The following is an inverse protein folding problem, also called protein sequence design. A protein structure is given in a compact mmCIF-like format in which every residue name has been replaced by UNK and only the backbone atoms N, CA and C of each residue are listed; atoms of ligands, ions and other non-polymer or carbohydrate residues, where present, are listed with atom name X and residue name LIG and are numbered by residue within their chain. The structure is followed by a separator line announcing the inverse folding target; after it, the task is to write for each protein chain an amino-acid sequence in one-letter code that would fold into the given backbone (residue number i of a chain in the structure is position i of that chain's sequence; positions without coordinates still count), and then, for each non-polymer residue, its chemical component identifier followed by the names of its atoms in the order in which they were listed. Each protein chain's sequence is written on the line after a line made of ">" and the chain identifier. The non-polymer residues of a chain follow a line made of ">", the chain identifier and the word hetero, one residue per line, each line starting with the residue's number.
data_IF_106884675085
#
_entry.id   IF_106884675085
#
_cell.length_a   1.000
_cell.length_b   1.000
_cell.length_c   1.000
_cell.angle_alpha   90.00
_cell.angle_beta   90.00
_cell.angle_gamma   90.00
#
_symmetry.space_group_name_H-M   'P 1'
#
loop_
_entity.id
_entity.type
_entity.pdbx_description
1 polymer ?
#
# COMPACT_ATOMS: atom_id res chain seq x y z
N UNK A 1 14.42 14.53 -7.95
CA UNK A 1 12.53 13.83 -7.91
C UNK A 1 12.55 14.49 -6.50
N UNK A 2 10.83 14.70 -7.43
CA UNK A 2 10.21 15.28 -5.86
C UNK A 2 9.41 14.29 -4.91
N UNK A 3 9.54 12.41 -5.35
CA UNK A 3 8.87 11.79 -4.64
C UNK A 3 10.19 10.84 -4.17
N UNK A 4 10.18 9.59 -3.25
CA UNK A 4 10.94 8.95 -2.36
C UNK A 4 10.48 7.39 -3.00
N UNK A 5 11.55 6.49 -2.67
CA UNK A 5 10.98 5.30 -2.94
C UNK A 5 11.14 4.11 -1.92
N UNK A 6 10.35 3.53 -1.76
CA UNK A 6 9.68 3.01 -0.16
C UNK A 6 10.13 1.32 -1.08
N UNK A 7 10.43 0.22 0.37
CA UNK A 7 9.89 -1.54 -0.43
C UNK A 7 8.70 -1.64 1.03
N UNK A 8 7.92 -2.55 0.43
CA UNK A 8 7.13 -3.35 1.11
C UNK A 8 7.58 -4.29 1.87
N UNK A 9 7.13 -4.36 2.74
CA UNK A 9 8.16 -5.59 3.71
C UNK A 9 7.01 -6.77 4.00
N UNK A 10 6.05 -6.57 3.02
CA UNK A 10 4.64 -7.71 3.25
C UNK A 10 5.37 -9.14 3.39
N UNK A 11 6.13 -9.27 2.85
CA UNK A 11 7.15 -10.50 3.03
C UNK A 11 8.06 -10.71 4.22
N UNK A 12 8.30 -9.78 5.18
CA UNK A 12 9.22 -10.32 6.01
C UNK A 12 8.39 -10.88 7.29
N UNK A 13 8.59 -11.62 7.93
CA UNK A 13 7.58 -12.56 8.71
C UNK A 13 8.09 -11.87 10.13
N UNK A 14 9.02 -12.29 10.65
CA UNK A 14 9.84 -11.91 11.95
C UNK A 14 11.28 -11.41 11.71
N UNK A 15 11.49 -10.70 11.12
CA UNK A 15 12.78 -10.12 10.56
C UNK A 15 13.85 -9.78 11.72
N UNK A 16 14.50 -9.91 11.38
CA UNK A 16 16.10 -8.80 12.69
C UNK A 16 15.86 -7.28 11.85
N UNK A 17 15.51 -6.63 11.91
CA UNK A 17 15.35 -4.91 11.54
C UNK A 17 16.49 -4.66 11.28
N UNK A 18 17.55 -4.43 12.02
CA UNK A 18 18.52 -3.81 11.59
C UNK A 18 19.57 -4.06 10.76
N UNK A 19 19.67 -5.62 10.49
CA UNK A 19 20.01 -6.62 9.50
C UNK A 19 19.27 -5.88 8.66
N UNK A 20 18.03 -6.14 8.04
CA UNK A 20 17.13 -6.26 6.68
C UNK A 20 17.20 -4.43 6.32
N UNK A 21 16.90 -3.88 7.17
CA UNK A 21 16.67 -2.85 6.38
C UNK A 21 18.42 -1.84 6.18
N UNK A 22 19.61 -1.87 7.37
CA UNK A 22 20.57 -1.89 6.53
C UNK A 22 20.70 -2.86 5.25
N UNK A 23 20.58 -3.70 4.86
CA UNK A 23 20.82 -3.95 3.58
C UNK A 23 19.80 -3.05 2.40
N UNK A 24 18.56 -2.97 3.21
CA UNK A 24 17.87 -2.48 2.51
C UNK A 24 18.18 -0.74 1.61
N UNK A 25 18.84 -0.79 2.85
CA UNK A 25 19.40 1.03 3.03
C UNK A 25 20.64 1.01 1.56
N UNK A 26 21.48 0.06 1.52
CA UNK A 26 22.18 -0.24 0.92
C UNK A 26 22.28 -0.58 -0.46
N UNK A 27 21.19 -1.22 -0.44
CA UNK A 27 20.17 -1.72 -2.21
C UNK A 27 20.06 -0.40 -2.74
N UNK A 28 19.79 1.22 -1.61
CA UNK A 28 19.58 2.34 -2.48
C UNK A 28 18.57 2.63 -2.24
N UNK A 29 17.22 1.62 -1.20
CA UNK A 29 15.73 2.79 -1.11
C UNK A 29 15.93 3.53 0.17
N UNK A 30 14.97 4.54 -0.15
CA UNK A 30 14.94 5.94 0.83
C UNK A 30 14.09 5.65 2.21
N UNK A 31 13.38 4.37 2.25
CA UNK A 31 12.51 4.47 3.20
C UNK A 31 11.43 2.36 2.65
N UNK A 32 10.34 2.42 3.95
CA UNK A 32 10.25 1.05 3.93
C UNK A 32 8.48 0.95 4.39
N UNK A 33 7.72 0.16 3.77
CA UNK A 33 6.26 0.26 4.15
C UNK A 33 6.69 -1.36 5.20
N UNK A 34 5.91 -0.82 6.59
CA UNK A 34 5.49 -1.76 7.97
C UNK A 34 4.64 -2.78 7.32
N UNK A 35 4.26 -3.56 7.25
CA UNK A 35 3.09 -4.28 7.85
C UNK A 35 3.05 -5.29 9.22
N UNK A 36 3.92 -5.56 9.81
CA UNK A 36 4.74 -6.61 11.03
C UNK A 36 3.76 -6.21 12.01
N UNK A 37 3.37 -7.01 12.87
CA UNK A 37 2.82 -6.82 14.06
C UNK A 37 3.41 -5.90 15.36
N UNK A 38 2.79 -4.84 15.49
CA UNK A 38 3.17 -4.09 16.56
C UNK A 38 3.89 -5.20 17.86
N UNK A 39 3.32 -6.53 18.24
CA UNK A 39 3.89 -7.61 19.47
C UNK A 39 5.37 -7.72 18.88
N UNK A 40 5.67 -7.68 17.62
CA UNK A 40 6.99 -8.24 17.23
C UNK A 40 8.25 -7.02 16.98
N UNK A 41 7.37 -5.91 16.45
CA UNK A 41 8.04 -4.53 15.65
C UNK A 41 8.31 -3.61 17.68
N UNK A 42 7.92 -4.08 18.93
CA UNK A 42 7.87 -3.49 20.10
C UNK A 42 7.17 -2.23 19.64
N UNK A 43 7.42 -1.21 20.86
CA UNK A 43 7.63 0.63 21.00
C UNK A 43 7.64 0.80 19.52
N UNK A 44 6.94 2.64 19.81
CA UNK A 44 7.35 3.50 18.43
C UNK A 44 8.87 3.79 19.10
N UNK A 45 9.49 3.56 20.16
CA UNK A 45 10.69 4.43 20.29
C UNK A 45 12.17 3.23 19.97
N UNK A 46 11.75 1.92 20.04
CA UNK A 46 12.27 0.94 19.79
C UNK A 46 12.83 0.95 17.80
N UNK A 47 11.51 1.16 17.62
CA UNK A 47 11.47 0.71 16.22
C UNK A 47 12.16 2.38 15.30
N UNK A 48 12.03 3.26 16.41
CA UNK A 48 12.68 4.40 15.88
C UNK A 48 13.92 4.78 15.68
N UNK A 49 14.60 4.35 17.26
CA UNK A 49 16.01 3.89 17.26
C UNK A 49 16.89 3.15 16.27
N UNK A 50 15.97 2.17 15.67
CA UNK A 50 16.84 1.20 14.40
C UNK A 50 16.39 2.01 13.11
N UNK A 51 15.11 2.84 12.79
CA UNK A 51 15.20 3.47 11.81
C UNK A 51 16.11 4.41 11.65
N UNK A 52 16.78 5.00 12.74
CA UNK A 52 17.94 6.29 12.78
C UNK A 52 19.10 5.40 13.03
N UNK A 53 19.48 4.33 13.69
CA UNK A 53 20.88 3.90 13.26
C UNK A 53 21.14 3.41 11.95
N UNK A 54 19.88 3.29 11.30
CA UNK A 54 19.99 2.83 9.35
C UNK A 54 20.19 4.12 8.84
N UNK A 55 19.88 5.17 8.71
CA UNK A 55 18.95 6.26 8.32
C UNK A 55 18.12 6.08 7.42
N UNK A 56 16.89 5.17 7.53
CA UNK A 56 16.00 4.54 7.23
C UNK A 56 14.55 5.10 7.48
N UNK A 57 14.02 5.95 6.99
CA UNK A 57 12.44 5.81 7.57
C UNK A 57 11.04 5.48 7.67
N UNK A 58 10.01 4.90 8.08
CA UNK A 58 9.18 4.43 7.64
C UNK A 58 8.14 4.88 7.09
N UNK A 59 7.85 4.54 5.12
CA UNK A 59 6.76 5.28 4.74
C UNK A 59 5.39 4.98 4.70
N UNK A 60 4.83 4.24 5.22
CA UNK A 60 3.87 3.64 5.38
C UNK A 60 3.74 2.31 6.37
N UNK A 61 2.76 2.47 7.18
CA UNK A 61 1.98 1.52 8.34
C UNK A 61 0.99 1.22 7.57
N UNK A 62 0.31 0.12 7.67
CA UNK A 62 -0.71 -0.71 7.38
C UNK A 62 -1.82 -0.69 8.61
N UNK A 63 -2.91 -0.97 7.77
CA UNK A 63 -4.15 -1.39 9.29
C UNK A 63 -3.67 -2.80 9.23
N UNK A 64 -4.46 -3.70 10.58
CA UNK A 64 -4.93 -4.61 10.88
C UNK A 64 -6.02 -5.19 10.89
N UNK A 65 -6.85 -6.05 10.14
CA UNK A 65 -8.17 -6.04 10.05
C UNK A 65 -8.79 -4.85 10.03
N UNK A 66 -10.05 -5.41 9.51
CA UNK A 66 -10.77 -4.72 8.78
C UNK A 66 -12.54 -4.92 9.37
N UNK A 67 -12.87 -3.37 10.08
CA UNK A 67 -13.86 -3.42 10.59
C UNK A 67 -14.90 -3.02 9.96
N UNK A 68 -15.36 -3.27 8.75
CA UNK A 68 -16.81 -2.92 8.17
C UNK A 68 -18.16 -2.89 8.82
N UNK A 69 -18.07 -3.03 9.86
CA UNK A 69 -18.92 -3.70 11.12
C UNK A 69 -18.81 -2.42 12.33
N UNK A 70 -17.84 -1.54 11.95
CA UNK A 70 -16.91 -0.81 13.17
C UNK A 70 -17.38 -1.54 14.77
N UNK A 71 -16.48 -2.75 14.27
CA UNK A 71 -16.09 -3.87 15.73
C UNK A 71 -15.15 -2.91 16.72
N UNK A 72 -15.41 -2.79 18.24
CA UNK A 72 -14.95 -2.00 18.88
C UNK A 72 -13.87 -1.83 19.30
N UNK A 73 -13.48 -3.53 18.96
CA UNK A 73 -12.06 -3.86 19.52
C UNK A 73 -11.25 -3.44 18.14
N UNK A 74 -11.97 -4.28 17.24
CA UNK A 74 -10.97 -3.69 15.54
C UNK A 74 -10.98 -2.38 15.67
N UNK A 75 -11.65 -1.33 15.84
CA UNK A 75 -11.53 0.15 15.72
C UNK A 75 -10.67 0.68 16.49
N UNK A 76 -10.84 0.57 17.61
CA UNK A 76 -9.09 0.58 18.78
C UNK A 76 -8.28 0.27 19.06
N UNK A 77 -7.57 -1.41 18.10
CA UNK A 77 -6.52 -2.01 17.71
C UNK A 77 -6.31 -0.74 16.35
N UNK A 78 -6.96 -0.42 15.50
CA UNK A 78 -6.66 0.61 14.90
C UNK A 78 -5.87 1.51 14.88
N UNK A 79 -6.34 2.61 15.65
CA UNK A 79 -6.39 3.49 15.96
C UNK A 79 -4.86 3.89 17.07
N UNK A 80 -4.95 2.43 17.71
CA UNK A 80 -3.27 2.31 18.55
C UNK A 80 -2.43 2.34 17.16
N UNK A 81 -2.38 1.50 16.41
CA UNK A 81 -2.18 1.58 15.42
C UNK A 81 -1.47 2.72 14.31
N UNK A 82 -2.43 3.53 14.45
CA UNK A 82 -2.51 4.90 14.02
C UNK A 82 -1.16 6.06 14.90
N UNK A 83 -1.79 6.13 16.05
CA UNK A 83 -1.01 6.58 17.38
C UNK A 83 0.42 6.15 16.74
N UNK A 84 0.43 4.75 16.62
CA UNK A 84 1.75 4.12 16.41
C UNK A 84 2.48 4.61 15.45
N UNK A 85 1.51 4.79 14.38
CA UNK A 85 2.03 5.51 12.91
C UNK A 85 2.95 6.95 12.97
N UNK A 86 1.61 7.60 13.61
CA UNK A 86 1.85 9.09 14.01
C UNK A 86 3.31 9.26 15.18
N UNK A 87 3.53 8.36 15.87
CA UNK A 87 5.02 8.68 16.80
C UNK A 87 6.12 8.08 15.80
N UNK A 88 5.97 7.52 14.93
CA UNK A 88 7.47 7.07 14.07
C UNK A 88 7.38 8.00 12.83
N UNK A 89 6.86 8.91 13.07
CA UNK A 89 6.73 10.11 11.50
C UNK A 89 6.45 9.12 10.38
N UNK A 90 5.26 8.51 10.10
CA UNK A 90 5.10 7.68 8.74
C UNK A 90 4.15 8.98 8.35
N UNK A 91 4.78 8.58 6.72
CA UNK A 91 3.75 9.35 5.45
C UNK A 91 2.24 9.56 5.66
N UNK A 92 2.15 8.22 5.82
CA UNK A 92 0.29 7.76 5.64
C UNK A 92 0.36 6.37 6.70
N UNK A 93 -0.78 6.59 7.25
CA UNK A 93 -1.45 4.93 7.54
C UNK A 93 -2.54 4.60 6.42
N UNK A 94 -2.01 3.02 5.86
CA UNK A 94 -2.61 2.21 4.42
C UNK A 94 -3.55 1.63 5.58
N UNK A 95 -4.58 0.97 4.49
CA UNK A 95 -6.03 0.50 5.02
C UNK A 95 -6.32 -0.44 3.18
N UNK A 96 -6.42 -1.55 3.17
CA UNK A 96 -7.51 -2.65 2.43
C UNK A 96 -8.74 -2.38 2.21
N UNK A 97 -9.82 -3.00 1.84
CA UNK A 97 -10.90 -3.34 1.84
C UNK A 97 -11.17 -4.80 2.69
N UNK A 98 -12.25 -4.57 3.12
CA UNK A 98 -12.79 -6.16 4.33
C UNK A 98 -12.50 -7.06 2.96
N UNK A 99 -12.68 -8.29 3.98
CA UNK A 99 -12.69 -9.63 2.75
C UNK A 99 -14.57 -9.36 2.49
N UNK A 100 -14.74 -10.07 0.69
CA UNK A 100 -16.09 -9.96 0.56
C UNK A 100 -17.29 -10.66 1.68
N UNK A 101 -18.19 -10.67 1.64
CA UNK A 101 -19.35 -11.63 2.40
C UNK A 101 -19.46 -12.85 1.22
N UNK A 102 -19.18 -13.92 2.51
CA UNK A 102 -19.55 -15.40 1.73
C UNK A 102 -20.55 -15.72 1.14
N UNK A 103 -21.98 -15.33 1.53
CA UNK A 103 -23.71 -15.62 0.97
C UNK A 103 -24.08 -14.62 0.35
N UNK A 104 -23.49 -13.90 -0.38
CA UNK A 104 -24.40 -12.81 -1.03
C UNK A 104 -22.89 -12.08 -1.91
N UNK A 105 -23.25 -11.29 -2.90
CA UNK A 105 -22.39 -10.04 -3.54
C UNK A 105 -22.62 -8.94 -2.79
N UNK A 106 -21.33 -7.76 -3.07
CA UNK A 106 -21.60 -6.77 -2.42
C UNK A 106 -22.38 -6.01 -2.80
N UNK A 107 -22.72 -5.07 -1.71
CA UNK A 107 -23.95 -4.31 -2.57
C UNK A 107 -23.31 -2.65 -2.05
N UNK A 108 -24.26 -1.67 -1.81
CA UNK A 108 -23.91 -0.16 -2.07
C UNK A 108 -23.71 0.47 -0.45
N UNK A 109 -24.79 -0.49 0.14
CA UNK A 109 -24.41 -0.49 1.96
C UNK A 109 -23.12 -1.04 2.53
N UNK A 110 -22.57 -2.08 1.91
CA UNK A 110 -21.33 -2.27 2.08
C UNK A 110 -20.38 -1.54 1.79
N UNK A 111 -20.37 -0.87 0.76
CA UNK A 111 -19.01 0.22 0.46
C UNK A 111 -19.64 1.88 1.21
N UNK A 112 -20.99 1.59 1.78
CA UNK A 112 -20.91 3.20 2.07
C UNK A 112 -20.78 2.40 3.93
N UNK A 113 -20.62 1.68 4.56
CA UNK A 113 -19.59 1.11 5.63
C UNK A 113 -18.25 1.42 5.50
N UNK A 114 -17.91 0.54 4.71
CA UNK A 114 -16.74 0.81 4.75
C UNK A 114 -15.75 2.35 4.36
N UNK A 115 -16.71 2.97 3.13
CA UNK A 115 -16.58 4.30 3.75
C UNK A 115 -16.85 5.17 5.14
N UNK A 116 -17.86 4.85 5.54
CA UNK A 116 -18.08 5.24 6.92
C UNK A 116 -17.01 5.20 8.06
N UNK A 117 -16.56 3.36 7.91
CA UNK A 117 -15.08 3.34 8.69
C UNK A 117 -14.17 3.90 8.66
N UNK A 118 -13.58 4.27 6.87
CA UNK A 118 -12.43 5.23 6.25
C UNK A 118 -12.42 6.31 6.40
N UNK A 119 -13.48 7.49 6.91
CA UNK A 119 -13.87 8.75 7.70
C UNK A 119 -13.88 8.81 9.44
N UNK A 120 -13.88 7.68 9.66
CA UNK A 120 -13.45 7.91 11.34
C UNK A 120 -12.21 7.42 11.49
N UNK A 121 -11.64 6.94 11.03
CA UNK A 121 -9.97 6.58 10.78
C UNK A 121 -9.38 8.05 10.22
N UNK A 122 -9.89 8.54 9.48
CA UNK A 122 -9.37 9.40 8.76
C UNK A 122 -9.58 10.77 9.79
N UNK A 123 -10.42 11.00 10.39
CA UNK A 123 -10.92 11.83 11.43
C UNK A 123 -9.71 11.79 12.74
N UNK A 124 -10.14 10.69 12.63
CA UNK A 124 -8.56 10.27 14.14
C UNK A 124 -7.79 10.72 14.16
N UNK A 125 -7.26 10.28 13.14
CA UNK A 125 -5.81 10.34 12.26
C UNK A 125 -5.20 11.98 12.39
N UNK A 126 -6.44 12.89 12.10
CA UNK A 126 -6.31 14.28 11.64
C UNK A 126 -5.58 15.53 12.24
N UNK A 127 -5.65 14.81 13.94
CA UNK A 127 -5.65 15.52 14.94
C UNK A 127 -3.42 15.11 15.54
N UNK A 128 -3.29 14.23 14.17
CA UNK A 128 -1.78 13.82 14.11
C UNK A 128 -1.41 14.71 12.60
N UNK A 129 -1.88 15.58 11.89
CA UNK A 129 -1.56 15.74 10.46
C UNK A 129 -1.40 14.71 9.64
N UNK A 130 -1.73 13.22 9.78
CA UNK A 130 -1.39 11.64 9.44
C UNK A 130 -2.33 11.49 8.02
N UNK A 131 -2.13 11.60 7.35
CA UNK A 131 -2.95 11.07 6.41
C UNK A 131 -3.27 9.48 6.50
N UNK A 132 -5.03 9.32 6.23
CA UNK A 132 -4.62 7.82 5.88
C UNK A 132 -5.67 7.79 4.66
N UNK A 133 -5.08 6.56 4.13
CA UNK A 133 -5.12 5.80 2.97
C UNK A 133 -5.70 5.01 2.83
N UNK A 134 -7.37 4.51 1.36
CA UNK A 134 -7.56 3.32 0.84
C UNK A 134 -6.55 3.10 -0.26
N UNK A 135 -5.55 1.61 0.33
CA UNK A 135 -5.33 0.88 -0.54
C UNK A 135 -5.99 0.04 -1.26
N UNK A 136 -6.32 0.51 -2.93
CA UNK A 136 -7.16 -0.38 -3.89
C UNK A 136 -6.85 -1.92 -3.73
N UNK A 137 -7.35 -2.48 -4.10
CA UNK A 137 -6.93 -3.88 -3.40
C UNK A 137 -8.11 -5.14 -4.26
N UNK A 138 -7.82 -6.27 -5.06
CA UNK A 138 -8.75 -6.85 -5.64
C UNK A 138 -8.96 -7.96 -4.85
N UNK A 139 -10.37 -8.70 -5.20
CA UNK A 139 -10.76 -9.71 -3.84
C UNK A 139 -11.42 -9.08 -2.19
N UNK A 140 -11.84 -7.56 -2.13
CA UNK A 140 -11.97 -6.59 -1.09
C UNK A 140 -13.39 -6.65 -1.61
N UNK A 141 -13.48 -5.67 -0.82
CA UNK A 141 -15.15 -5.43 -0.85
C UNK A 141 -14.84 -4.55 -1.69
N UNK A 142 -14.33 -3.11 -2.74
CA UNK A 142 -14.55 -2.43 -3.01
C UNK A 142 -13.55 -3.39 -4.05
N UNK A 143 -13.77 -3.92 -5.57
CA UNK A 143 -13.58 -5.07 -6.07
C UNK A 143 -13.69 -4.58 -7.77
N UNK A 144 -14.32 -3.39 -8.43
CA UNK A 144 -14.69 -2.91 -9.50
C UNK A 144 -14.32 -2.04 -9.95
N UNK A 145 -14.42 -1.37 -11.05
CA UNK A 145 -13.94 0.51 -11.41
C UNK A 145 -15.28 0.82 -11.07
N UNK A 146 -16.37 0.41 -11.22
CA UNK A 146 -17.90 0.82 -10.34
C UNK A 146 -17.99 1.11 -9.08
N UNK A 147 -17.26 -0.05 -8.52
CA UNK A 147 -17.58 0.00 -6.51
C UNK A 147 -16.04 1.11 -6.37
N UNK A 148 -15.74 1.32 -7.13
CA UNK A 148 -14.21 2.10 -6.69
C UNK A 148 -14.91 3.70 -6.80
N UNK A 149 -15.08 3.56 -8.13
CA UNK A 149 -15.71 5.08 -8.44
C UNK A 149 -16.90 5.54 -7.44
N UNK A 150 -17.63 4.73 -6.93
CA UNK A 150 -18.86 4.81 -5.95
C UNK A 150 -18.20 4.92 -5.01
N UNK A 151 -17.64 3.74 -4.60
CA UNK A 151 -16.97 4.68 -2.95
C UNK A 151 -15.99 5.56 -2.74
N UNK A 152 -15.47 6.20 -3.86
CA UNK A 152 -14.43 7.53 -3.85
C UNK A 152 -15.56 8.37 -4.06
N UNK A 153 -16.64 8.60 -4.24
CA UNK A 153 -17.50 9.79 -4.16
C UNK A 153 -18.31 9.55 -2.83
N UNK A 154 -18.23 8.85 -1.76
CA UNK A 154 -18.31 8.39 -0.42
C UNK A 154 -17.16 9.53 0.82
N UNK A 155 -15.74 9.44 0.02
CA UNK A 155 -15.02 9.84 0.77
C UNK A 155 -14.95 11.38 1.28
N UNK A 156 -14.48 11.73 2.02
CA UNK A 156 -13.99 13.21 2.16
C UNK A 156 -12.93 13.69 2.68
N UNK A 157 -12.36 12.61 3.67
CA UNK A 157 -10.70 13.16 4.27
C UNK A 157 -10.13 11.94 3.99
N UNK A 158 -10.76 10.89 4.25
CA UNK A 158 -9.56 9.40 3.53
C UNK A 158 -8.83 9.54 2.09
N UNK A 159 -7.61 9.56 1.82
CA UNK A 159 -7.32 9.56 0.98
C UNK A 159 -6.82 8.24 0.28
N UNK A 160 -5.97 7.88 -1.00
CA UNK A 160 -5.87 7.20 -1.62
C UNK A 160 -4.45 6.48 -2.28
N UNK A 161 -4.24 5.34 -1.53
CA UNK A 161 -3.41 4.38 -2.43
C UNK A 161 -3.89 3.91 -3.11
N UNK A 162 -3.29 3.92 -4.84
CA UNK A 162 -3.20 3.56 -5.82
C UNK A 162 -2.36 2.56 -5.62
N UNK A 163 -2.81 1.58 -5.98
CA UNK A 163 -1.75 -0.13 -6.56
C UNK A 163 -2.24 -0.16 -7.78
N UNK A 164 -0.97 -0.01 -8.59
CA UNK A 164 -1.47 0.39 -10.10
C UNK A 164 -1.29 -0.96 -11.13
N UNK A 165 -1.15 -2.74 -10.27
CA UNK A 165 -1.72 -3.51 -10.27
C UNK A 165 -2.85 -4.24 -9.97
N UNK A 166 -3.39 -3.60 -9.35
CA UNK A 166 -5.24 -3.73 -8.88
C UNK A 166 -6.04 -2.88 -10.12
N UNK A 167 -5.60 -1.83 -10.25
CA UNK A 167 -6.09 -0.79 -10.94
C UNK A 167 -6.19 -2.05 -12.95
N UNK A 168 -5.27 -2.17 -12.79
CA UNK A 168 -5.08 -3.32 -14.24
C UNK A 168 -5.75 -4.24 -14.35
N UNK A 169 -5.54 -5.41 -13.30
CA UNK A 169 -6.59 -6.28 -12.66
C UNK A 169 -8.33 -6.37 -12.89
N UNK A 170 -8.21 -4.94 -12.73
CA UNK A 170 -10.19 -4.82 -12.94
C UNK A 170 -9.91 -3.90 -14.49
N UNK A 171 -9.03 -4.18 -15.39
CA UNK A 171 -9.12 -3.50 -16.24
C UNK A 171 -9.53 -2.11 -16.88
N UNK A 172 -8.75 -1.67 -15.47
CA UNK A 172 -8.98 0.05 -15.42
C UNK A 172 -7.20 0.66 -15.93
N UNK A 173 -6.96 0.90 -16.66
CA UNK A 173 -5.43 1.69 -17.08
C UNK A 173 -4.69 2.41 -15.98
N UNK A 174 -3.59 2.32 -15.63
CA UNK A 174 -3.32 2.36 -14.05
C UNK A 174 -2.72 3.97 -14.57
N UNK A 175 -1.95 4.45 -15.36
CA UNK A 175 -1.82 6.07 -16.05
C UNK A 175 -3.23 6.64 -16.15
N UNK A 176 -4.10 6.38 -16.64
CA UNK A 176 -5.26 6.79 -16.55
C UNK A 176 -6.00 7.18 -14.92
N UNK A 177 -6.04 5.96 -14.16
CA UNK A 177 -6.42 5.80 -12.67
C UNK A 177 -5.47 6.84 -11.81
N UNK A 178 -3.78 6.86 -11.96
CA UNK A 178 -3.32 7.83 -11.25
C UNK A 178 -4.02 9.42 -11.36
N UNK A 179 -3.94 9.58 -12.99
CA UNK A 179 -4.51 10.80 -13.43
C UNK A 179 -5.99 11.26 -13.04
N UNK A 180 -6.70 10.75 -13.00
CA UNK A 180 -8.19 10.45 -12.56
C UNK A 180 -8.04 10.95 -10.85
N UNK A 181 -7.10 10.61 -10.04
CA UNK A 181 -7.63 10.67 -9.05
C UNK A 181 -6.42 11.39 -8.51
N UNK A 182 -5.62 11.96 -8.80
CA UNK A 182 -4.33 12.94 -8.55
C UNK A 182 -4.76 13.67 -7.36
N UNK A 183 -5.69 14.16 -6.95
CA UNK A 183 -6.07 15.38 -6.26
C UNK A 183 -5.77 14.62 -4.39
N UNK A 184 -6.36 13.20 -4.67
CA UNK A 184 -6.28 12.50 -3.66
C UNK A 184 -5.06 11.51 -2.96
N UNK A 185 -4.51 11.49 -4.21
CA UNK A 185 -3.17 10.27 -4.67
C UNK A 185 -1.99 10.51 -3.62
N UNK A 186 -2.05 9.80 -2.04
CA UNK A 186 -1.14 10.48 -1.21
C UNK A 186 0.08 9.06 -1.33
N UNK A 187 -0.45 7.80 -2.19
CA UNK A 187 0.70 6.66 -1.81
C UNK A 187 0.89 6.03 -3.22
N UNK A 188 1.76 5.48 -3.55
CA UNK A 188 1.69 4.40 -4.77
C UNK A 188 2.15 3.25 -4.49
N UNK A 189 1.48 2.02 -4.84
CA UNK A 189 2.59 0.60 -4.99
C UNK A 189 2.75 0.91 -6.37
N UNK A 190 4.27 0.44 -6.76
CA UNK A 190 4.57 -0.57 -7.44
C UNK A 190 4.55 -2.38 -7.44
N UNK A 191 3.22 -2.57 -8.62
CA UNK A 191 3.23 -4.10 -7.79
C UNK A 191 3.45 -4.66 -9.47
N UNK A 192 3.78 -5.63 -9.49
CA UNK A 192 3.85 -6.37 -10.70
C UNK A 192 3.41 -7.86 -10.45
N UNK A 193 3.11 -8.32 -11.96
CA UNK A 193 2.26 -10.06 -11.80
C UNK A 193 2.84 -10.10 -13.77
N UNK A 194 3.19 -11.70 -13.74
CA UNK A 194 3.04 -12.78 -15.22
C UNK A 194 1.70 -13.10 -15.77
N UNK A 195 0.81 -13.18 -14.94
CA UNK A 195 -0.06 -13.87 -15.36
C UNK A 195 -1.58 -13.77 -13.54
N UNK A 196 -2.65 -14.08 -14.56
CA UNK A 196 -3.84 -14.05 -13.55
C UNK A 196 -4.43 -15.33 -13.85
N UNK A 197 -5.60 -15.57 -12.97
CA UNK A 197 -6.59 -16.41 -13.46
C UNK A 197 -7.84 -16.24 -12.56
N UNK A 198 -9.18 -16.05 -12.46
CA UNK A 198 -10.31 -15.76 -12.15
C UNK A 198 -10.48 -14.04 -12.39
N UNK A 199 -11.23 -13.35 -11.69
CA UNK A 199 -11.61 -12.28 -11.68
C UNK A 199 -13.23 -11.78 -12.43
N UNK A 200 -13.79 -12.70 -13.06
CA UNK A 200 -15.38 -12.41 -13.62
C UNK A 200 -16.10 -13.95 -11.98
N UNK A 201 -16.61 -12.84 -11.88
CA UNK A 201 -17.49 -13.18 -10.81
C UNK A 201 -16.72 -14.42 -9.80
N UNK A 202 -15.31 -14.42 -9.69
CA UNK A 202 -14.50 -15.00 -8.95
C UNK A 202 -13.40 -14.42 -8.60
N UNK A 203 -12.32 -14.93 -7.51
CA UNK A 203 -11.32 -14.32 -7.00
C UNK A 203 -10.35 -14.38 -8.05
N UNK A 204 -9.69 -13.15 -8.04
CA UNK A 204 -8.53 -13.56 -8.51
C UNK A 204 -7.17 -14.42 -8.10
N UNK A 205 -6.68 -14.97 -8.80
CA UNK A 205 -5.70 -15.93 -8.35
C UNK A 205 -4.50 -14.93 -9.28
N UNK A 206 -2.83 -14.43 -8.59
CA UNK A 206 -2.34 -13.55 -9.14
C UNK A 206 -1.01 -14.42 -9.31
N UNK A 207 -0.02 -14.56 -10.14
CA UNK A 207 1.23 -14.93 -9.73
C UNK A 207 2.22 -13.61 -9.80
N UNK A 208 2.17 -13.06 -8.42
CA UNK A 208 3.10 -11.67 -8.41
C UNK A 208 4.59 -12.02 -8.42
N UNK A 209 4.84 -11.13 -9.21
CA UNK A 209 6.19 -11.27 -9.35
C UNK A 209 7.14 -9.94 -8.94
N UNK A 210 8.72 -9.54 -9.28
CA UNK A 210 9.14 -8.31 -8.50
C UNK A 210 8.86 -7.62 -10.24
N UNK A 211 8.94 -6.37 -9.39
CA UNK A 211 8.63 -5.21 -10.49
C UNK A 211 9.74 -5.12 -11.23
N UNK A 212 9.40 -5.55 -12.52
CA UNK A 212 9.80 -5.24 -13.72
C UNK A 212 10.34 -6.40 -14.68
N UNK A 213 9.52 -7.64 -13.86
CA UNK A 213 9.63 -9.14 -14.67
C UNK A 213 8.76 -9.15 -15.15
N UNK A 214 7.04 -8.45 -14.69
CA UNK A 214 6.03 -8.88 -15.66
C UNK A 214 5.84 -7.84 -16.89
N UNK A 215 4.81 -8.13 -17.36
CA UNK A 215 4.80 -8.07 -19.37
C UNK A 215 3.89 -7.07 -19.02
N UNK A 216 2.54 -6.66 -18.16
CA UNK A 216 1.69 -6.02 -18.09
C UNK A 216 1.87 -4.33 -17.83
N UNK A 217 2.57 -4.47 -16.83
CA UNK A 217 2.61 -2.83 -16.26
C UNK A 217 3.74 -1.93 -17.20
N UNK A 218 3.02 -1.24 -17.90
CA UNK A 218 3.84 0.44 -18.02
C UNK A 218 4.93 1.18 -16.96
N UNK A 219 5.74 0.82 -16.18
CA UNK A 219 6.34 1.38 -14.82
C UNK A 219 7.29 2.61 -15.96
N UNK A 220 8.13 2.59 -17.22
CA UNK A 220 8.28 3.73 -17.39
C UNK A 220 7.17 5.51 -17.49
N UNK A 221 5.52 4.70 -18.09
CA UNK A 221 4.88 5.62 -19.02
C UNK A 221 4.18 6.12 -17.08
N UNK A 222 4.15 4.82 -16.28
CA UNK A 222 3.78 4.92 -14.65
C UNK A 222 4.33 6.32 -13.93
N UNK A 223 6.07 6.30 -14.09
CA UNK A 223 6.87 7.09 -13.63
C UNK A 223 6.95 8.37 -14.08
N UNK A 224 7.03 8.08 -15.57
CA UNK A 224 6.56 9.68 -15.76
C UNK A 224 5.60 10.47 -15.92
N UNK A 225 4.33 10.06 -15.83
CA UNK A 225 3.09 9.98 -15.50
C UNK A 225 3.20 11.09 -14.11
N UNK A 226 3.75 10.40 -12.88
CA UNK A 226 3.95 10.64 -11.64
C UNK A 226 4.71 12.26 -11.91
N UNK A 227 6.02 12.10 -12.42
CA UNK A 227 6.95 13.15 -12.93
C UNK A 227 5.97 13.98 -13.23
N UNK A 228 5.54 14.37 -14.36
CA UNK A 228 4.36 15.70 -14.95
C UNK A 228 3.30 16.06 -13.96
N UNK A 229 2.74 15.41 -13.13
CA UNK A 229 2.27 15.69 -11.84
C UNK A 229 2.50 16.06 -10.64
N UNK A 230 3.73 15.86 -10.75
CA UNK A 230 4.40 16.79 -9.95
C UNK A 230 4.28 15.90 -8.15
N UNK A 231 4.11 14.83 -8.41
CA UNK A 231 3.80 13.91 -7.22
C UNK A 231 5.22 13.87 -6.38
N UNK A 232 5.42 14.29 -5.15
CA UNK A 232 6.24 14.36 -4.26
C UNK A 232 6.21 13.51 -3.23
N UNK A 233 6.17 12.56 -3.15
CA UNK A 233 5.52 11.69 -1.77
C UNK A 233 6.21 10.24 -2.10
N UNK A 234 5.47 8.81 -1.28
CA UNK A 234 6.50 7.68 -1.46
C UNK A 234 5.68 7.19 -2.84
N UNK A 235 6.48 6.07 -4.00
CA UNK A 235 6.03 5.14 -4.54
C UNK A 235 6.77 3.87 -3.80
N UNK A 236 6.58 3.21 -3.41
CA UNK A 236 6.31 1.95 -2.91
C UNK A 236 6.56 0.72 -3.46
N UNK A 237 7.63 0.00 -4.07
CA UNK A 237 7.76 -1.40 -4.73
C UNK A 237 7.37 -2.91 -3.74
N UNK A 238 6.51 -3.74 -4.16
CA UNK A 238 6.13 -4.75 -4.01
C UNK A 238 7.07 -5.86 -4.62
N UNK A 239 7.13 -6.96 -3.47
CA UNK A 239 7.83 -7.97 -3.85
C UNK A 239 7.04 -9.21 -4.50
N UNK A 240 7.51 -9.79 -5.37
CA UNK A 240 7.22 -10.61 -5.73
C UNK A 240 6.82 -11.90 -4.92
N UNK A 241 6.14 -12.99 -5.86
CA UNK A 241 6.19 -14.38 -5.07
C UNK A 241 6.54 -15.74 -5.69
N UNK A 242 6.48 -15.45 -6.92
CA UNK A 242 7.19 -16.63 -8.12
C UNK A 242 8.08 -17.26 -8.41
N UNK A 243 9.23 -16.37 -8.24
CA UNK A 243 10.24 -16.43 -7.52
C UNK A 243 11.05 -16.96 -6.47
N UNK A 244 11.40 -18.28 -6.17
CA UNK A 244 12.42 -18.21 -4.52
C UNK A 244 13.73 -17.01 -4.61
N UNK A 245 13.36 -16.19 -4.33
CA UNK A 245 14.07 -15.35 -3.88
C UNK A 245 14.68 -15.26 -2.54
N UNK A 246 15.92 -14.82 -1.56
CA UNK A 246 15.83 -14.37 -0.72
C UNK A 246 15.17 -13.15 -0.22
N UNK A 247 14.95 -12.43 0.61
CA UNK A 247 14.73 -11.10 0.76
C UNK A 247 15.41 -10.10 0.46
N UNK A 248 16.78 -9.89 0.40
CA UNK A 248 17.98 -9.59 -0.12
C UNK A 248 17.78 -8.92 -1.83
N UNK A 249 17.84 -10.30 -2.26
CA UNK A 249 17.47 -10.36 -3.71
C UNK A 249 16.62 -9.92 -4.62
N UNK A 250 15.54 -10.11 -3.33
CA UNK A 250 13.87 -8.98 -3.89
C UNK A 250 14.37 -7.68 -3.94
N UNK A 251 14.96 -7.09 -3.14
CA UNK A 251 15.22 -5.71 -2.67
C UNK A 251 15.78 -5.07 -3.49
N UNK A 252 17.23 -5.94 -3.91
CA UNK A 252 17.89 -5.99 -4.99
C UNK A 252 17.48 -5.65 -6.68
N UNK A 253 17.14 -6.48 -6.87
CA UNK A 253 16.40 -6.87 -8.26
C UNK A 253 15.23 -5.59 -8.40
N UNK A 254 14.23 -5.65 -7.50
CA UNK A 254 13.18 -4.30 -7.45
C UNK A 254 14.18 -2.88 -7.63
N UNK A 255 15.15 -2.79 -6.98
CA UNK A 255 15.69 -1.24 -7.17
C UNK A 255 16.65 -1.05 -8.44
N UNK A 256 17.07 -2.36 -8.60
CA UNK A 256 17.51 -2.49 -10.00
C UNK A 256 17.03 -1.64 -11.29
N UNK A 257 15.58 -2.41 -10.97
CA UNK A 257 15.26 -2.39 -12.24
C UNK A 257 14.52 -0.86 -12.66
N UNK A 258 13.92 -0.02 -11.08
CA UNK A 258 13.92 1.70 -11.53
C UNK A 258 15.33 2.00 -11.83
N UNK A 259 16.37 1.47 -11.16
CA UNK A 259 17.42 2.41 -11.81
C UNK A 259 17.92 2.71 -13.08
N UNK A 260 17.68 1.58 -13.43
CA UNK A 260 17.45 0.62 -15.70
C UNK A 260 15.95 1.95 -16.08
N UNK A 261 14.96 2.14 -15.61
CA UNK A 261 14.47 3.24 -15.89
C UNK A 261 14.65 4.87 -15.58
N UNK A 262 15.76 4.84 -14.86
CA UNK A 262 15.94 6.08 -14.55
C UNK A 262 16.38 6.44 -13.52
N UNK A 263 16.12 5.99 -12.24
CA UNK A 263 15.17 6.78 -10.82
C UNK A 263 15.97 5.95 -9.59
#
# INVERSE_FOLDING_TARGET
>A
MGFKFGYSTLRWQQPDFEELLTQLKDAGWDGWEMRQSLDWVGTPQRIRQVCDNVDLPIAAITARGLPIDKNPEQMELNKRRIDFAAEVEADCFMFMGAGKPKDRPVDSSDLAALADVSEDWAEYASQYGLDVCYHIHTNTTVDSVDDWAKYMSLLRKCRLCIDVSHSALWGYDPIASIRRYSDVLVYVHLQDYSGYTGGDDSSYDVDWVDVGAGNVMDFPGIMSTLEELNYDRWITACPGMVEDRTDIERMSVNREYLRQLGY
#
